data_IF_025591695775
#
_entry.id   IF_025591695775
#
_cell.length_a   1.000
_cell.length_b   1.000
_cell.length_c   1.000
_cell.angle_alpha   90.00
_cell.angle_beta   90.00
_cell.angle_gamma   90.00
#
_symmetry.space_group_name_H-M   'P 1'
#
loop_
_entity.id
_entity.type
_entity.pdbx_description
1 polymer ?
#
# COMPACT_ATOMS: atom_id res chain seq x y z
N UNK A 1 -4.70 9.24 -15.19
CA UNK A 1 -4.53 7.98 -14.92
C UNK A 1 -3.18 7.68 -16.20
N UNK A 2 -2.31 7.00 -15.28
CA UNK A 2 -1.06 6.74 -16.38
C UNK A 2 -1.79 5.85 -17.24
N UNK A 3 -1.81 6.39 -18.23
CA UNK A 3 -1.95 6.39 -19.68
C UNK A 3 -1.00 5.83 -20.80
N UNK A 4 -1.12 5.00 -21.63
CA UNK A 4 -0.13 4.88 -22.81
C UNK A 4 0.57 6.07 -22.87
N UNK A 5 1.75 6.13 -22.61
CA UNK A 5 2.56 7.24 -23.22
C UNK A 5 2.65 8.20 -24.33
N UNK A 6 2.35 8.49 -24.63
CA UNK A 6 1.89 9.75 -26.08
C UNK A 6 3.02 11.23 -25.68
N UNK A 7 2.76 11.75 -27.11
CA UNK A 7 3.84 12.93 -27.28
C UNK A 7 3.84 13.95 -25.71
N UNK A 8 2.51 14.03 -24.64
CA UNK A 8 2.30 14.64 -24.06
C UNK A 8 2.99 13.80 -22.47
N UNK A 9 3.44 14.67 -21.73
CA UNK A 9 4.09 14.28 -20.53
C UNK A 9 2.88 14.19 -19.04
N UNK A 10 2.10 14.82 -19.87
CA UNK A 10 0.61 14.57 -18.92
C UNK A 10 0.40 13.22 -17.93
N UNK A 11 0.42 12.49 -18.64
CA UNK A 11 0.20 10.85 -18.45
C UNK A 11 1.24 10.36 -18.22
N UNK A 12 2.23 10.68 -18.10
CA UNK A 12 3.61 10.11 -18.15
C UNK A 12 4.26 9.67 -16.69
N UNK A 13 4.71 9.08 -15.47
CA UNK A 13 5.61 9.21 -14.67
C UNK A 13 6.56 10.11 -14.65
N UNK A 14 7.35 10.15 -15.67
CA UNK A 14 8.50 11.13 -16.10
C UNK A 14 7.65 12.54 -16.10
N UNK A 15 6.35 12.88 -16.02
CA UNK A 15 5.68 14.10 -15.96
C UNK A 15 5.66 14.47 -14.64
N UNK A 16 5.59 14.00 -13.86
CA UNK A 16 6.23 14.02 -12.13
C UNK A 16 7.03 14.78 -11.53
N UNK A 17 6.93 16.05 -10.80
CA UNK A 17 8.11 16.68 -9.93
C UNK A 17 9.03 16.00 -9.51
N UNK A 18 10.38 15.50 -9.59
CA UNK A 18 11.53 14.98 -9.22
C UNK A 18 11.61 15.42 -7.71
N UNK A 19 10.78 15.96 -6.94
CA UNK A 19 10.35 15.43 -5.20
C UNK A 19 10.02 14.56 -4.68
N UNK A 20 9.55 14.03 -5.81
CA UNK A 20 8.68 12.82 -5.56
C UNK A 20 9.52 11.43 -5.36
N UNK A 21 9.18 10.92 -4.23
CA UNK A 21 10.10 9.50 -3.59
C UNK A 21 9.22 8.73 -3.95
N UNK A 22 8.14 8.50 -3.61
CA UNK A 22 7.61 6.93 -4.26
C UNK A 22 5.93 7.19 -5.01
N UNK A 23 5.81 6.70 -5.58
CA UNK A 23 4.35 6.04 -6.11
C UNK A 23 3.42 4.61 -6.49
N UNK A 24 2.53 5.29 -5.66
CA UNK A 24 1.65 3.49 -5.90
C UNK A 24 1.10 3.75 -7.14
N UNK A 25 0.40 2.65 -7.77
CA UNK A 25 0.63 2.46 -9.03
C UNK A 25 -1.12 1.79 -8.96
N UNK A 26 -2.06 2.84 -8.69
CA UNK A 26 -3.48 2.14 -8.75
C UNK A 26 -4.29 1.16 -10.01
N UNK A 27 -4.73 0.53 -10.38
CA UNK A 27 -5.20 0.09 -11.78
C UNK A 27 -3.73 -0.37 -12.94
N UNK A 28 -4.50 -1.03 -13.91
CA UNK A 28 -3.64 -1.44 -14.78
C UNK A 28 -1.93 -1.52 -14.83
N UNK A 29 -1.37 -1.92 -13.71
CA UNK A 29 -0.28 -2.22 -13.51
C UNK A 29 0.32 -3.52 -13.28
N UNK A 30 -0.48 -4.73 -13.81
CA UNK A 30 -0.24 -5.99 -14.39
C UNK A 30 0.05 -6.36 -15.93
N UNK A 31 -0.22 -5.24 -16.86
CA UNK A 31 0.09 -5.11 -17.94
C UNK A 31 0.35 -4.06 -19.06
N UNK A 32 1.36 -3.78 -18.51
CA UNK A 32 2.23 -2.33 -18.76
C UNK A 32 2.69 -3.16 -20.35
N UNK A 33 2.17 -1.35 -21.38
CA UNK A 33 3.13 -1.66 -22.17
C UNK A 33 4.29 -1.31 -22.72
N UNK A 34 4.69 -1.56 -23.81
CA UNK A 34 6.28 -1.07 -23.78
C UNK A 34 6.38 0.62 -23.56
N UNK A 35 5.48 1.34 -23.76
CA UNK A 35 5.65 2.41 -23.55
C UNK A 35 5.56 2.99 -22.11
N UNK A 36 5.08 2.06 -21.55
CA UNK A 36 4.75 2.15 -20.02
C UNK A 36 6.17 1.61 -18.92
N UNK A 37 6.76 0.53 -19.73
CA UNK A 37 7.60 0.23 -18.85
C UNK A 37 8.93 0.78 -19.43
N UNK A 38 9.38 1.87 -20.11
CA UNK A 38 10.12 2.55 -20.77
C UNK A 38 9.77 4.26 -19.57
N UNK A 39 8.91 4.41 -19.52
CA UNK A 39 8.46 5.45 -18.30
C UNK A 39 8.60 5.28 -17.18
N UNK A 40 8.44 3.73 -16.26
CA UNK A 40 8.83 2.78 -15.52
C UNK A 40 10.59 3.20 -15.27
N UNK A 41 10.89 2.62 -15.65
CA UNK A 41 12.34 2.69 -15.99
C UNK A 41 13.24 3.97 -15.78
N UNK A 42 12.69 4.84 -16.84
CA UNK A 42 12.81 5.95 -16.45
C UNK A 42 13.01 7.14 -15.14
N UNK A 43 11.42 6.68 -14.67
CA UNK A 43 11.62 7.23 -13.23
C UNK A 43 11.98 6.67 -11.94
N UNK A 44 12.71 5.26 -12.30
CA UNK A 44 12.75 4.42 -11.18
C UNK A 44 14.55 5.23 -11.34
N UNK A 45 15.39 4.80 -12.75
CA UNK A 45 16.76 4.98 -12.93
C UNK A 45 17.26 6.63 -12.83
N UNK A 46 16.90 7.39 -13.65
CA UNK A 46 16.71 8.75 -13.55
C UNK A 46 16.37 9.81 -12.61
N UNK A 47 14.92 9.72 -12.07
CA UNK A 47 14.54 10.70 -11.14
C UNK A 47 14.88 10.02 -9.64
N UNK A 48 14.89 8.71 -9.34
CA UNK A 48 15.07 7.81 -8.39
C UNK A 48 13.56 7.24 -7.62
N UNK A 49 12.60 7.68 -8.22
CA UNK A 49 11.40 7.86 -7.45
C UNK A 49 10.76 6.03 -7.48
N UNK A 50 11.05 5.77 -6.56
CA UNK A 50 10.24 3.81 -6.45
C UNK A 50 8.90 3.95 -6.49
N UNK A 51 8.93 3.04 -7.58
CA UNK A 51 7.13 2.71 -7.81
C UNK A 51 6.24 1.38 -7.35
N UNK A 52 5.80 1.59 -6.71
CA UNK A 52 4.65 0.07 -6.22
C UNK A 52 4.17 -0.37 -6.87
N UNK A 53 3.88 -1.61 -6.87
CA UNK A 53 1.87 -1.99 -7.32
C UNK A 53 1.33 -1.86 -6.25
N UNK A 54 0.05 -1.67 -6.27
CA UNK A 54 -1.00 -1.00 -5.28
C UNK A 54 -1.99 -2.34 -5.64
N UNK A 55 -2.71 -2.33 -4.60
CA UNK A 55 -3.84 -3.39 -5.12
C UNK A 55 -4.78 -3.53 -3.16
N UNK A 56 -5.83 -4.05 -3.60
CA UNK A 56 -6.80 -4.23 -2.83
C UNK A 56 -6.63 -5.23 -1.95
N UNK A 57 -6.54 -5.84 -0.80
CA UNK A 57 -6.56 -7.68 -0.30
C UNK A 57 -7.61 -7.85 0.09
N UNK A 58 -9.13 -7.48 -0.45
CA UNK A 58 -10.14 -8.44 0.34
C UNK A 58 -9.73 -9.94 0.16
N UNK A 59 -9.83 -10.44 -0.68
CA UNK A 59 -10.14 -11.87 -0.91
C UNK A 59 -8.48 -12.41 -1.53
N UNK A 60 -7.95 -13.72 -1.80
CA UNK A 60 -6.89 -14.24 -2.52
C UNK A 60 -6.91 -14.12 -3.89
N UNK A 61 -6.19 -13.99 -4.00
CA UNK A 61 -5.91 -13.40 -5.60
C UNK A 61 -6.51 -12.42 -6.48
N UNK A 62 -6.66 -11.38 -5.51
CA UNK A 62 -7.33 -10.44 -6.47
C UNK A 62 -6.24 -9.44 -6.87
N UNK A 63 -6.61 -8.81 -8.11
CA UNK A 63 -5.66 -8.36 -9.55
C UNK A 63 -4.75 -9.43 -9.51
N UNK A 64 -4.18 -10.61 -9.17
CA UNK A 64 -3.71 -11.58 -9.79
C UNK A 64 -4.29 -12.80 -10.04
N UNK A 65 -5.29 -13.23 -10.38
CA UNK A 65 -6.20 -14.35 -10.74
C UNK A 65 -6.17 -13.99 -12.52
N UNK A 66 -6.05 -15.44 -12.79
CA UNK A 66 -6.32 -14.75 -14.70
C UNK A 66 -7.49 -14.73 -15.13
N UNK A 67 -7.93 -14.32 -16.07
CA UNK A 67 -9.27 -13.97 -16.51
C UNK A 67 -10.16 -14.92 -16.80
N UNK A 68 -9.92 -15.79 -16.98
CA UNK A 68 -10.38 -17.21 -17.20
C UNK A 68 -10.79 -17.76 -15.97
N UNK A 69 -10.06 -17.75 -14.71
CA UNK A 69 -10.13 -18.23 -13.35
C UNK A 69 -10.91 -17.23 -12.60
N UNK A 70 -11.01 -15.62 -12.74
CA UNK A 70 -11.47 -14.96 -12.11
C UNK A 70 -12.91 -14.37 -12.83
N UNK A 71 -14.00 -15.62 -12.73
CA UNK A 71 -15.19 -15.45 -13.50
C UNK A 71 -16.43 -15.56 -12.37
N UNK A 72 -15.80 -16.15 -11.41
CA UNK A 72 -16.95 -16.14 -9.93
C UNK A 72 -15.86 -16.43 -8.74
N UNK A 73 -16.56 -16.65 -7.65
CA UNK A 73 -16.14 -16.89 -6.41
C UNK A 73 -15.37 -18.13 -6.60
N UNK A 74 -16.10 -19.30 -6.90
CA UNK A 74 -15.90 -20.90 -6.72
C UNK A 74 -14.76 -21.10 -7.53
N UNK A 75 -14.64 -20.20 -8.90
CA UNK A 75 -13.84 -20.22 -9.97
C UNK A 75 -12.50 -20.05 -9.53
N UNK A 76 -12.26 -18.68 -8.82
CA UNK A 76 -10.91 -18.10 -8.16
C UNK A 76 -10.83 -18.56 -7.24
N UNK A 77 -11.69 -19.35 -6.20
CA UNK A 77 -10.80 -19.92 -4.78
C UNK A 77 -10.79 -22.07 -5.39
N UNK A 78 -11.39 -22.31 -6.32
CA UNK A 78 -10.57 -23.39 -6.81
C UNK A 78 -8.96 -23.20 -7.44
N UNK A 79 -8.92 -22.20 -8.23
CA UNK A 79 -7.92 -21.83 -8.55
C UNK A 79 -6.63 -21.66 -7.64
N UNK A 80 -6.89 -21.09 -6.75
CA UNK A 80 -5.88 -20.72 -5.58
C UNK A 80 -5.75 -22.09 -4.49
N UNK A 81 -7.25 -22.60 -4.90
CA UNK A 81 -6.98 -24.00 -3.59
C UNK A 81 -7.54 -23.63 -2.20
N UNK A 82 -8.46 -22.19 -1.96
CA UNK A 82 -8.99 -22.41 -1.30
C UNK A 82 -10.35 -22.81 -0.69
N UNK A 83 -10.45 -23.24 0.27
CA UNK A 83 -11.45 -23.82 0.83
C UNK A 83 -12.07 -23.63 2.41
N UNK A 84 -13.72 -23.44 1.91
CA UNK A 84 -14.23 -22.16 3.34
C UNK A 84 -13.75 -23.13 4.39
N UNK A 85 -13.48 -22.87 5.43
CA UNK A 85 -13.62 -23.91 6.75
C UNK A 85 -12.69 -24.85 6.85
N UNK A 86 -11.42 -24.52 5.73
CA UNK A 86 -9.95 -25.64 5.92
C UNK A 86 -9.12 -24.83 6.05
N UNK A 87 -8.54 -24.41 7.75
CA UNK A 87 -7.82 -23.52 7.96
C UNK A 87 -6.25 -23.78 6.94
N UNK A 88 -5.91 -24.74 6.70
CA UNK A 88 -4.95 -25.36 6.02
C UNK A 88 -4.78 -25.15 4.44
N UNK A 89 -5.75 -25.38 3.85
CA UNK A 89 -5.87 -24.51 2.48
C UNK A 89 -6.23 -23.02 2.31
N UNK A 90 -6.70 -22.44 3.20
CA UNK A 90 -6.85 -21.13 3.18
C UNK A 90 -4.79 -20.55 3.43
N UNK A 91 -4.11 -20.69 4.60
CA UNK A 91 -3.20 -20.28 4.87
C UNK A 91 -2.27 -20.87 3.27
N UNK A 92 -2.27 -22.00 3.08
CA UNK A 92 -1.78 -22.27 0.98
C UNK A 92 -2.20 -21.53 0.18
N UNK A 93 -3.41 -20.89 -0.05
CA UNK A 93 -3.82 -20.15 -1.07
C UNK A 93 -3.55 -19.05 -0.68
N UNK A 94 -3.13 -18.59 0.31
CA UNK A 94 -2.76 -17.08 1.33
C UNK A 94 -1.49 -17.03 0.52
N UNK A 95 -0.62 -18.17 1.10
CA UNK A 95 1.25 -17.98 0.60
C UNK A 95 1.06 -17.97 -0.62
N UNK A 96 0.25 -19.04 -1.48
CA UNK A 96 0.53 -18.78 -3.18
C UNK A 96 0.17 -17.56 -3.51
N UNK A 97 -0.84 -17.18 -3.18
CA UNK A 97 -0.98 -15.73 -3.80
C UNK A 97 -0.15 -14.55 -3.18
N UNK A 98 0.23 -14.16 -1.85
CA UNK A 98 1.87 -13.67 -1.92
C UNK A 98 2.90 -14.26 -3.21
N UNK A 99 3.08 -15.01 -3.15
CA UNK A 99 4.57 -15.80 -3.76
C UNK A 99 3.68 -14.51 -5.48
N UNK A 100 2.55 -14.91 -5.69
CA UNK A 100 2.47 -14.36 -7.42
C UNK A 100 2.33 -12.80 -7.04
N UNK A 101 2.32 -12.10 -5.81
CA UNK A 101 2.46 -11.03 -6.26
C UNK A 101 3.71 -10.16 -5.87
N UNK A 102 4.61 -11.39 -5.60
CA UNK A 102 6.24 -11.03 -5.49
C UNK A 102 6.79 -11.59 -7.11
N UNK A 103 5.73 -12.52 -7.91
CA UNK A 103 6.23 -12.80 -9.50
C UNK A 103 6.18 -11.74 -9.97
N UNK A 104 4.38 -10.49 -9.76
CA UNK A 104 4.42 -9.42 -10.66
C UNK A 104 5.66 -8.21 -10.49
N UNK A 105 5.75 -8.10 -9.13
CA UNK A 105 6.58 -7.06 -8.72
C UNK A 105 8.22 -7.48 -9.78
N UNK A 106 8.59 -8.91 -9.70
CA UNK A 106 9.77 -9.29 -10.73
C UNK A 106 9.73 -9.03 -11.94
N UNK A 107 8.42 -9.33 -12.29
CA UNK A 107 8.18 -9.53 -14.27
C UNK A 107 8.11 -8.07 -14.11
N UNK A 108 7.99 -7.18 -13.52
CA UNK A 108 7.64 -5.23 -13.96
C UNK A 108 8.56 -4.79 -12.96
N UNK A 109 9.68 -5.17 -12.67
CA UNK A 109 10.74 -4.23 -11.58
C UNK A 109 9.85 -3.15 -11.45
N UNK A 110 8.92 -3.87 -10.37
CA UNK A 110 8.43 -2.63 -9.37
C UNK A 110 9.32 -2.42 -8.10
N UNK A 111 9.21 -1.14 -7.64
CA UNK A 111 10.16 -1.18 -6.11
C UNK A 111 9.54 -1.52 -4.57
N UNK A 112 8.37 -2.45 -4.56
CA UNK A 112 7.59 -3.22 -4.00
C UNK A 112 6.29 -2.94 -4.25
N UNK A 113 5.56 -3.47 -3.11
CA UNK A 113 4.01 -3.36 -2.83
C UNK A 113 3.42 -2.38 -2.24
N UNK A 114 2.26 -1.88 -2.56
CA UNK A 114 0.82 -1.51 -1.20
C UNK A 114 0.03 -1.62 -1.06
N UNK A 115 -0.55 -2.21 0.09
CA UNK A 115 -1.66 -3.42 0.23
C UNK A 115 -2.74 -1.59 0.71
N UNK A 116 -3.35 -1.81 -0.13
CA UNK A 116 -4.69 -1.38 0.16
C UNK A 116 -5.81 -1.94 1.21
N UNK A 117 -5.51 -1.74 2.36
CA UNK A 117 -6.28 -2.43 3.49
C UNK A 117 -7.24 -1.82 4.24
N UNK A 118 -8.50 -1.84 3.64
CA UNK A 118 -9.60 -1.37 4.66
C UNK A 118 -10.48 -2.16 4.79
N UNK A 119 -10.58 -3.12 5.68
CA UNK A 119 -11.60 -3.82 6.05
C UNK A 119 -12.52 -3.66 6.77
N UNK A 120 -13.05 -2.65 6.74
CA UNK A 120 -14.19 -1.59 7.65
C UNK A 120 -14.71 -0.65 6.78
N UNK A 121 -14.38 -0.49 5.87
CA UNK A 121 -14.64 0.90 4.81
C UNK A 121 -15.31 0.09 3.38
N UNK A 122 -15.49 -1.28 3.52
CA UNK A 122 -16.50 -1.63 2.24
C UNK A 122 -15.48 -2.55 1.65
N UNK A 123 -14.47 -2.49 1.76
CA UNK A 123 -13.38 -3.37 1.26
C UNK A 123 -12.86 -4.46 2.01
N UNK A 124 -13.69 -5.28 2.63
CA UNK A 124 -13.51 -5.88 3.65
C UNK A 124 -13.51 -7.31 2.90
N UNK A 125 -12.94 -8.17 3.33
CA UNK A 125 -13.44 -9.97 2.41
C UNK A 125 -12.79 -10.91 3.58
N UNK A 126 -12.61 -12.24 2.42
CA UNK A 126 -12.62 -13.80 3.51
C UNK A 126 -10.77 -13.16 3.99
N UNK A 127 -10.19 -12.75 3.33
CA UNK A 127 -8.99 -12.00 3.28
C UNK A 127 -8.56 -11.13 4.68
N UNK A 128 -8.91 -9.87 3.78
CA UNK A 128 -8.69 -8.77 5.04
C UNK A 128 -9.64 -8.51 6.09
N UNK A 129 -10.50 -9.17 6.21
CA UNK A 129 -11.08 -9.44 7.28
C UNK A 129 -10.62 -10.72 8.41
N UNK A 130 -9.47 -11.52 8.05
CA UNK A 130 -8.95 -12.48 8.98
C UNK A 130 -7.58 -11.87 9.39
N UNK A 131 -6.99 -10.93 10.45
CA UNK A 131 -5.87 -10.86 11.05
C UNK A 131 -4.90 -11.93 10.66
N UNK A 132 -5.31 -13.52 11.02
CA UNK A 132 -4.32 -13.97 11.01
C UNK A 132 -3.43 -14.61 10.02
N UNK A 133 -4.73 -14.77 8.89
CA UNK A 133 -4.63 -14.40 7.13
C UNK A 133 -3.69 -13.65 6.83
N UNK A 134 -3.97 -12.28 7.15
CA UNK A 134 -3.04 -10.89 6.42
C UNK A 134 -1.86 -11.08 7.24
N UNK A 135 -1.72 -11.59 8.22
CA UNK A 135 -0.17 -11.75 9.15
C UNK A 135 0.38 -13.13 8.23
N UNK A 136 -0.17 -14.07 7.49
CA UNK A 136 0.35 -15.21 7.15
C UNK A 136 1.09 -14.21 5.59
N UNK A 137 -0.42 -13.54 5.55
CA UNK A 137 0.22 -12.80 3.77
C UNK A 137 1.51 -12.05 3.91
N UNK A 138 1.21 -10.97 4.84
CA UNK A 138 2.39 -9.96 4.95
C UNK A 138 3.87 -11.08 5.61
N UNK A 139 3.89 -11.86 6.21
CA UNK A 139 4.89 -12.61 6.72
C UNK A 139 5.60 -13.31 5.22
N UNK A 140 4.61 -13.58 4.51
CA UNK A 140 5.20 -14.58 3.50
C UNK A 140 5.75 -13.45 2.27
N UNK A 141 4.96 -12.47 2.03
CA UNK A 141 5.62 -11.44 1.37
C UNK A 141 6.88 -10.87 1.79
N UNK A 142 7.06 -10.87 3.17
CA UNK A 142 8.51 -10.00 3.66
C UNK A 142 9.76 -11.06 3.78
N UNK A 143 9.20 -12.56 3.19
CA UNK A 143 10.35 -13.40 2.55
C UNK A 143 11.18 -12.47 1.45
N UNK A 144 10.57 -11.79 0.61
CA UNK A 144 10.75 -11.16 -0.44
C UNK A 144 10.99 -9.57 -0.40
N UNK A 145 10.29 -8.83 0.53
CA UNK A 145 10.56 -7.29 0.10
C UNK A 145 9.91 -6.45 1.74
N UNK A 146 10.50 -5.70 2.00
CA UNK A 146 9.98 -4.63 2.98
C UNK A 146 11.47 -5.26 3.70
N UNK A 147 11.49 -4.27 5.43
CA UNK A 147 12.62 -4.18 6.21
C UNK A 147 12.99 -5.59 6.38
N UNK A 148 12.33 -6.48 6.83
CA UNK A 148 12.64 -7.98 7.28
C UNK A 148 13.23 -8.87 6.57
N UNK A 149 13.12 -8.29 4.70
CA UNK A 149 13.49 -9.38 3.81
C UNK A 149 15.56 -9.10 3.82
N UNK A 150 15.48 -9.66 2.27
CA UNK A 150 16.91 -9.44 1.80
C UNK A 150 17.19 -8.60 1.53
N UNK A 151 15.94 -8.26 1.04
CA UNK A 151 15.63 -6.99 0.32
C UNK A 151 14.46 -5.45 0.67
N UNK A 152 15.43 -4.98 1.68
CA UNK A 152 14.71 -4.06 2.80
C UNK A 152 14.42 -2.63 1.39
N UNK A 153 15.27 -2.50 0.46
CA UNK A 153 15.28 -1.09 -0.43
C UNK A 153 14.00 -1.63 -1.19
N UNK A 154 13.07 -2.68 -1.31
CA UNK A 154 11.78 -2.67 -1.84
C UNK A 154 10.90 -3.06 -0.58
N UNK A 155 9.74 -2.09 -0.86
CA UNK A 155 8.90 -1.55 0.52
C UNK A 155 7.78 -2.08 0.23
N UNK A 156 7.36 -2.70 1.43
CA UNK A 156 5.91 -3.19 1.55
C UNK A 156 5.63 -2.22 2.56
N UNK A 157 4.41 -1.88 1.78
CA UNK A 157 3.43 -0.94 2.63
C UNK A 157 2.03 -1.41 3.27
N UNK A 158 1.40 -0.48 3.53
CA UNK A 158 -0.23 -1.05 4.10
C UNK A 158 -1.11 0.34 4.39
N UNK A 159 -1.90 0.80 3.18
CA UNK A 159 -2.42 1.89 3.03
C UNK A 159 -3.71 1.54 3.68
N UNK A 160 -4.56 2.58 4.42
CA UNK A 160 -5.93 2.02 5.02
C UNK A 160 -6.19 2.44 6.26
N UNK A 161 -6.27 0.81 6.47
CA UNK A 161 -6.37 0.52 8.31
C UNK A 161 -5.04 -0.32 8.42
N UNK A 162 -3.99 0.43 8.98
CA UNK A 162 -2.95 -0.66 9.03
C UNK A 162 -3.27 -0.93 10.75
N UNK A 163 -3.62 -0.17 11.88
CA UNK A 163 -4.59 -0.54 13.10
C UNK A 163 -5.00 -1.63 13.14
N UNK A 164 -5.87 -2.16 12.43
CA UNK A 164 -6.32 -3.41 12.39
C UNK A 164 -5.58 -4.83 12.52
N UNK A 165 -4.90 -4.75 11.96
CA UNK A 165 -4.16 -5.63 12.27
C UNK A 165 -3.47 -6.34 13.35
N UNK A 166 -2.83 -7.57 13.54
CA UNK A 166 -1.79 -8.04 14.50
C UNK A 166 -0.74 -7.16 14.96
N UNK A 167 -0.57 -7.13 16.38
CA UNK A 167 1.05 -6.36 16.39
C UNK A 167 2.00 -7.00 15.88
N UNK A 168 2.21 -8.05 16.11
CA UNK A 168 3.11 -9.07 16.05
C UNK A 168 3.37 -8.34 13.84
N UNK A 169 2.69 -8.33 12.90
CA UNK A 169 2.81 -7.80 11.80
C UNK A 169 3.82 -6.51 11.46
N UNK A 170 3.68 -5.53 12.49
CA UNK A 170 3.87 -4.13 12.15
C UNK A 170 5.07 -4.46 11.48
N UNK A 171 6.44 -4.90 12.57
CA UNK A 171 7.94 -5.04 12.28
C UNK A 171 8.24 -5.55 10.77
N UNK A 172 7.35 -6.16 9.70
CA UNK A 172 7.64 -6.50 8.49
C UNK A 172 7.29 -5.28 7.83
N UNK A 173 6.33 -4.23 7.71
CA UNK A 173 5.95 -3.03 7.55
C UNK A 173 7.13 -1.77 7.27
N UNK A 174 7.19 -1.64 5.82
CA UNK A 174 8.37 -0.57 5.35
C UNK A 174 7.17 0.73 6.40
N UNK A 175 6.24 0.94 5.91
CA UNK A 175 5.61 2.50 6.04
C UNK A 175 3.68 2.28 6.28
N UNK A 176 3.50 2.56 7.39
CA UNK A 176 1.87 2.64 7.25
C UNK A 176 1.22 3.68 6.92
N UNK A 177 0.62 3.54 5.54
CA UNK A 177 -0.19 4.75 5.14
C UNK A 177 -1.29 4.99 5.66
N UNK A 178 -1.72 6.03 6.39
CA UNK A 178 -2.76 6.36 6.84
C UNK A 178 -3.65 7.45 5.85
N UNK A 179 -4.88 6.86 5.20
CA UNK A 179 -6.15 8.02 4.62
C UNK A 179 -6.53 8.88 5.33
N UNK A 180 -6.01 10.27 5.66
CA UNK A 180 -6.07 10.79 6.60
C UNK A 180 -6.73 12.15 5.44
N UNK A 181 -7.99 11.83 4.85
CA UNK A 181 -8.01 12.82 3.96
C UNK A 181 -9.28 13.63 4.50
N UNK A 182 -8.61 15.00 3.96
CA UNK A 182 -9.89 16.38 5.38
C UNK A 182 -9.92 16.06 6.38
N UNK A 183 -8.90 15.34 7.15
CA UNK A 183 -8.35 15.56 8.31
C UNK A 183 -8.00 16.33 8.91
N UNK A 184 -7.96 17.51 10.47
CA UNK A 184 -7.37 18.41 10.87
C UNK A 184 -6.83 17.83 11.80
N UNK A 185 -5.55 19.03 12.39
CA UNK A 185 -4.75 18.05 13.80
C UNK A 185 -4.86 17.57 14.84
N UNK A 186 -6.26 17.73 15.32
CA UNK A 186 -6.56 16.69 16.24
C UNK A 186 -6.40 15.07 16.19
N UNK A 187 -7.60 14.82 14.99
CA UNK A 187 -7.68 13.94 14.09
C UNK A 187 -6.36 13.24 13.47
N UNK A 188 -5.42 13.86 13.17
CA UNK A 188 -4.24 13.45 12.64
C UNK A 188 -2.88 13.17 14.32
N UNK A 189 -3.13 13.39 14.64
CA UNK A 189 -2.40 12.75 16.40
C UNK A 189 -3.65 11.72 16.74
N UNK A 190 -4.67 12.01 16.66
CA UNK A 190 -5.82 10.82 17.44
C UNK A 190 -5.46 9.20 16.11
N UNK A 191 -4.86 10.00 15.32
CA UNK A 191 -4.80 8.39 14.24
C UNK A 191 -3.12 7.64 14.77
N UNK A 192 -2.20 8.63 14.57
CA UNK A 192 -0.90 8.17 15.01
C UNK A 192 -0.92 7.56 16.54
N UNK A 193 -1.51 8.21 17.58
CA UNK A 193 -1.70 7.59 18.60
C UNK A 193 -2.08 6.32 18.43
N UNK A 194 -3.21 5.85 17.83
CA UNK A 194 -3.68 4.91 17.70
C UNK A 194 -3.00 3.80 17.67
N UNK A 195 -1.86 4.34 15.96
CA UNK A 195 -1.03 3.26 15.88
C UNK A 195 0.21 3.01 16.75
N UNK A 196 0.92 4.08 17.65
CA UNK A 196 1.43 3.42 18.21
C UNK A 196 1.17 2.89 19.70
N UNK A 197 -0.23 3.31 20.23
CA UNK A 197 -1.01 2.10 21.24
C UNK A 197 -1.22 0.76 21.06
N UNK A 198 -1.36 0.40 19.69
CA UNK A 198 -1.64 -0.98 18.74
C UNK A 198 -0.06 -1.58 18.67
N UNK A 199 0.82 -1.05 18.35
CA UNK A 199 2.21 -2.02 17.93
C UNK A 199 3.08 -1.10 18.83
N UNK A 200 3.26 -0.88 20.02
CA UNK A 200 4.21 -0.12 21.38
C UNK A 200 4.77 -1.83 21.66
N UNK A 201 4.08 -2.38 22.03
CA UNK A 201 4.32 -3.74 22.65
C UNK A 201 5.32 -4.64 21.35
N UNK A 202 5.69 -4.03 20.51
CA UNK A 202 6.63 -4.95 19.70
C UNK A 202 7.45 -4.18 18.50
N UNK A 203 7.34 -2.91 18.88
CA UNK A 203 8.41 -1.80 18.47
C UNK A 203 8.18 -0.65 19.17
N UNK A 204 9.03 0.24 19.51
CA UNK A 204 9.65 1.27 19.80
C UNK A 204 8.85 2.36 19.64
N UNK A 205 8.15 3.51 20.01
CA UNK A 205 7.49 4.64 19.46
C UNK A 205 8.05 5.43 18.17
N UNK A 206 9.15 5.77 18.70
CA UNK A 206 10.01 6.32 17.52
C UNK A 206 9.88 5.64 16.48
N UNK A 207 10.27 3.95 16.10
CA UNK A 207 10.16 3.20 15.16
C UNK A 207 8.60 3.45 14.66
N UNK A 208 7.79 2.91 14.94
CA UNK A 208 6.27 2.64 15.11
C UNK A 208 6.37 4.65 14.55
N UNK A 209 6.48 6.05 14.81
CA UNK A 209 6.48 7.24 14.37
C UNK A 209 7.15 7.39 13.25
N UNK A 210 8.22 6.86 12.96
CA UNK A 210 8.81 7.16 11.51
C UNK A 210 9.08 6.47 10.36
N UNK A 211 7.58 5.48 10.55
CA UNK A 211 6.99 4.41 9.45
C UNK A 211 5.49 4.95 9.25
N UNK A 212 5.31 6.01 10.08
CA UNK A 212 3.58 6.81 9.30
C UNK A 212 4.05 7.51 8.57
N UNK A 213 3.08 7.79 7.85
CA UNK A 213 3.11 8.38 6.52
C UNK A 213 1.40 9.00 6.16
N UNK A 214 1.29 10.12 6.63
CA UNK A 214 -0.29 10.63 6.48
C UNK A 214 -0.80 11.20 5.21
N UNK A 215 -1.91 10.84 4.77
CA UNK A 215 -1.75 11.39 3.23
C UNK A 215 -3.32 11.81 3.11
N UNK A 216 -3.39 13.27 2.21
CA UNK A 216 -4.49 13.88 1.92
C UNK A 216 -5.12 13.72 0.39
N UNK A 217 -6.24 13.91 0.41
CA UNK A 217 -6.98 14.09 -0.85
C UNK A 217 -6.73 14.87 -2.24
N UNK A 218 -6.29 15.25 -2.82
CA UNK A 218 -5.74 16.14 -3.74
C UNK A 218 -6.58 16.35 -5.17
N UNK A 219 -7.59 14.86 -5.12
CA UNK A 219 -8.38 15.32 -6.18
C UNK A 219 -9.88 16.18 -5.71
N UNK A 220 -9.97 16.38 -5.01
CA UNK A 220 -11.36 17.56 -3.86
C UNK A 220 -10.73 18.39 -2.99
N UNK A 221 -9.88 18.21 -2.84
CA UNK A 221 -9.42 18.64 -1.50
C UNK A 221 -9.00 20.27 -2.20
N UNK A 222 -9.78 21.67 -2.17
CA UNK A 222 -9.16 23.14 -2.75
C UNK A 222 -8.49 23.34 -1.78
N UNK A 223 -8.60 23.17 -0.45
CA UNK A 223 -7.43 23.68 0.60
C UNK A 223 -6.07 23.46 0.28
N UNK A 224 -6.11 22.51 -0.69
CA UNK A 224 -4.19 21.95 -1.02
C UNK A 224 -4.01 22.97 -2.03
N UNK A 225 -4.72 23.77 -2.96
CA UNK A 225 -4.04 24.59 -3.31
C UNK A 225 -3.93 25.80 -3.04
N UNK A 226 -4.61 26.35 -1.66
CA UNK A 226 -4.19 27.26 -0.78
C UNK A 226 -3.45 26.90 0.18
N UNK A 227 -2.59 25.57 0.63
CA UNK A 227 -1.20 25.19 1.50
C UNK A 227 -1.70 24.49 2.75
N UNK A 228 -3.04 23.96 2.06
CA UNK A 228 -3.82 23.35 3.61
C UNK A 228 -4.74 23.95 4.82
N UNK A 229 -4.99 23.32 5.37
CA UNK A 229 -5.71 24.00 6.79
C UNK A 229 -4.46 25.09 7.91
N UNK A 230 -4.85 25.86 8.60
CA UNK A 230 -4.42 26.51 9.69
C UNK A 230 -4.01 25.52 10.55
N UNK A 231 -2.51 25.33 11.10
CA UNK A 231 -2.21 23.96 12.06
C UNK A 231 -1.55 24.67 13.26
N UNK A 232 -1.65 24.15 14.70
CA UNK A 232 -1.07 24.84 15.57
C UNK A 232 -0.31 23.60 16.22
N UNK A 233 0.60 24.07 16.42
CA UNK A 233 1.82 22.71 16.88
C UNK A 233 1.12 22.70 18.39
N UNK A 234 1.47 21.89 18.90
CA UNK A 234 1.33 21.04 20.46
C UNK A 234 1.85 22.02 21.72
N UNK A 235 2.50 22.98 21.47
CA UNK A 235 3.45 23.74 22.09
C UNK A 235 2.65 25.53 21.85
N UNK A 236 1.78 25.04 21.30
CA UNK A 236 0.62 26.41 21.22
C UNK A 236 1.32 27.42 20.01
N UNK A 237 2.11 27.29 19.48
CA UNK A 237 3.16 28.34 18.19
C UNK A 237 1.78 28.05 17.18
N UNK A 238 1.38 29.31 16.68
CA UNK A 238 0.99 29.44 15.69
C UNK A 238 2.22 29.41 14.65
N UNK A 239 1.75 28.19 13.52
CA UNK A 239 2.70 28.20 12.53
C UNK A 239 1.89 28.42 11.26
N UNK A 240 2.54 28.93 10.27
CA UNK A 240 2.37 29.33 8.91
C UNK A 240 2.18 27.95 8.49
N UNK A 241 2.40 26.79 8.53
CA UNK A 241 1.87 25.52 8.13
C UNK A 241 0.62 25.32 7.78
N UNK A 242 0.64 24.89 7.12
CA UNK A 242 -0.88 24.18 6.93
C UNK A 242 -0.72 22.65 6.54
N UNK A 243 -1.81 21.70 7.24
CA UNK A 243 -1.69 20.35 6.89
C UNK A 243 -2.20 19.95 5.49
N UNK A 244 -1.49 19.71 4.30
CA UNK A 244 -1.59 19.35 3.35
C UNK A 244 -3.03 18.19 3.96
#
# INVERSE_FOLDING_TARGET
GWSNPGASTTNMLAGLPDSIDVVSLWDNSTNLSEGQKKDLEFVQKVKGTKVLFCSFTSYVGQHATPKEHDIDEATRNKFWGWEDGDTKKQEEAVRKYANAIVDTLNKYNYDGFDIDFEPNYGYGGKLASNNDLMHIFITELAKSIGPKSPHPEKLLLVDGEPQTLNAETAPYISYYVIQAYFAKEGNLDSRLQTGINKFKSVMTEEEITNRYIMTENLESAIDCLNGGYPFSTRDGRSTPYRSL
#
